data_IF_519466651045
#
_entry.id   IF_519466651045
#
_cell.length_a   1.000
_cell.length_b   1.000
_cell.length_c   1.000
_cell.angle_alpha   90.00
_cell.angle_beta   90.00
_cell.angle_gamma   90.00
#
_symmetry.space_group_name_H-M   'P 1'
#
loop_
_entity.id
_entity.type
_entity.pdbx_description
1 polymer ?
#
# COMPACT_ATOMS: atom_id res chain seq x y z
N UNK A 1 -21.53 25.78 0.49
CA UNK A 1 -22.17 26.46 -0.59
C UNK A 1 -21.15 27.67 -1.19
N UNK A 2 -20.26 28.14 -0.65
CA UNK A 2 -19.17 28.84 -1.27
C UNK A 2 -18.44 27.94 -1.94
N UNK A 3 -18.14 27.16 -1.32
CA UNK A 3 -17.18 25.81 -2.06
C UNK A 3 -17.67 25.38 -3.45
N UNK A 4 -18.73 25.12 -3.21
CA UNK A 4 -19.15 24.54 -4.78
C UNK A 4 -19.61 25.91 -5.88
N UNK A 5 -19.61 27.09 -5.42
CA UNK A 5 -18.80 28.09 -6.52
C UNK A 5 -17.77 28.52 -6.63
N UNK A 6 -17.07 28.36 -5.95
CA UNK A 6 -15.87 28.38 -6.23
C UNK A 6 -15.01 27.65 -6.82
N UNK A 7 -15.63 26.03 -6.67
CA UNK A 7 -15.45 25.03 -7.77
C UNK A 7 -16.23 24.77 -9.33
N UNK A 8 -17.53 25.61 -9.11
CA UNK A 8 -18.07 25.84 -10.15
C UNK A 8 -17.29 27.12 -11.06
N UNK A 9 -16.66 28.25 -10.31
CA UNK A 9 -15.93 28.78 -11.25
C UNK A 9 -14.70 28.31 -11.60
N UNK A 10 -14.42 27.73 -11.06
CA UNK A 10 -12.93 26.93 -11.44
C UNK A 10 -13.13 26.11 -12.49
N UNK A 11 -14.05 25.12 -12.62
CA UNK A 11 -14.97 24.59 -13.70
C UNK A 11 -15.23 25.28 -15.17
N UNK A 12 -16.20 26.38 -15.22
CA UNK A 12 -16.20 28.04 -15.96
C UNK A 12 -14.69 27.96 -16.52
N UNK A 13 -13.91 28.21 -15.90
CA UNK A 13 -12.68 28.62 -16.41
C UNK A 13 -11.60 27.78 -16.91
N UNK A 14 -11.89 26.50 -16.66
CA UNK A 14 -11.12 25.26 -17.36
C UNK A 14 -12.25 24.20 -18.28
N UNK A 15 -12.97 25.12 -18.92
CA UNK A 15 -13.84 24.61 -19.72
C UNK A 15 -13.39 23.75 -21.18
N UNK A 16 -12.07 24.49 -21.64
CA UNK A 16 -11.13 24.03 -22.66
C UNK A 16 -10.22 23.01 -21.88
N UNK A 17 -10.85 21.57 -21.66
CA UNK A 17 -9.60 20.82 -21.81
C UNK A 17 -9.09 20.37 -22.97
N UNK A 18 -7.76 20.38 -23.73
CA UNK A 18 -7.49 19.89 -24.58
C UNK A 18 -6.57 18.76 -24.80
N UNK A 19 -6.02 18.43 -23.49
CA UNK A 19 -5.21 17.25 -23.68
C UNK A 19 -6.06 16.07 -22.37
N UNK A 20 -5.45 15.02 -23.14
CA UNK A 20 -5.61 13.65 -21.90
C UNK A 20 -4.95 14.14 -20.68
N UNK A 21 -3.70 14.68 -20.49
CA UNK A 21 -2.70 14.69 -19.28
C UNK A 21 -3.77 15.68 -18.31
N UNK A 22 -4.65 17.30 -19.05
CA UNK A 22 -5.21 17.90 -18.67
C UNK A 22 -6.44 17.94 -17.60
N UNK A 23 -7.42 16.70 -18.65
CA UNK A 23 -8.35 16.18 -17.95
C UNK A 23 -8.03 15.06 -16.49
N UNK A 24 -6.74 14.38 -16.84
CA UNK A 24 -6.16 13.53 -15.40
C UNK A 24 -6.01 14.50 -14.44
N UNK A 25 -4.79 15.75 -14.42
CA UNK A 25 -4.67 16.62 -13.30
C UNK A 25 -5.95 17.33 -12.91
N UNK A 26 -6.79 17.37 -13.60
CA UNK A 26 -8.06 17.87 -13.11
C UNK A 26 -8.76 16.97 -12.29
N UNK A 27 -8.97 15.93 -12.79
CA UNK A 27 -9.73 14.65 -12.00
C UNK A 27 -8.48 14.58 -10.62
N UNK A 28 -7.67 14.60 -10.72
CA UNK A 28 -6.84 14.30 -9.60
C UNK A 28 -7.05 15.17 -8.40
N UNK A 29 -7.11 16.78 -8.62
CA UNK A 29 -7.32 17.85 -8.06
C UNK A 29 -8.51 17.96 -7.38
N UNK A 30 -9.58 17.11 -7.92
CA UNK A 30 -10.85 16.79 -7.34
C UNK A 30 -11.20 16.33 -6.39
N UNK A 31 -10.27 14.99 -6.03
CA UNK A 31 -9.78 14.44 -4.49
C UNK A 31 -9.14 15.13 -3.88
N UNK A 32 -8.38 16.23 -3.96
CA UNK A 32 -7.92 17.10 -2.60
C UNK A 32 -9.28 18.13 -2.37
N UNK A 33 -9.38 17.79 -1.11
CA UNK A 33 -10.65 18.14 0.12
C UNK A 33 -10.05 19.10 1.28
N UNK A 34 -10.43 19.80 1.81
CA UNK A 34 -10.52 20.54 2.83
C UNK A 34 -11.87 20.46 3.52
N UNK A 35 -11.31 19.33 5.00
CA UNK A 35 -12.18 19.15 5.72
C UNK A 35 -11.82 19.74 7.50
N UNK A 36 -12.66 20.28 8.11
CA UNK A 36 -11.96 20.40 9.92
C UNK A 36 -10.89 21.22 9.26
N UNK A 37 -10.56 22.17 9.15
CA UNK A 37 -8.85 22.64 8.81
C UNK A 37 -8.03 22.03 8.26
N UNK A 38 -8.12 20.43 8.08
CA UNK A 38 -7.06 19.82 6.80
C UNK A 38 -7.38 19.54 5.82
N UNK A 39 -5.66 19.06 5.04
CA UNK A 39 -6.15 18.89 3.71
C UNK A 39 -5.95 17.47 3.24
N UNK A 40 -7.04 16.60 2.91
CA UNK A 40 -6.85 15.60 2.87
C UNK A 40 -7.41 15.18 1.00
N UNK A 41 -6.98 13.53 1.33
CA UNK A 41 -7.58 13.17 -0.28
C UNK A 41 -8.37 11.88 0.49
N UNK A 42 -9.82 12.17 -0.62
CA UNK A 42 -11.03 11.53 -0.39
C UNK A 42 -10.90 10.05 -0.90
N UNK A 43 -10.65 9.18 -0.54
CA UNK A 43 -10.94 7.83 -0.85
C UNK A 43 -11.76 7.36 -2.31
N UNK A 44 -13.23 7.99 -2.51
CA UNK A 44 -13.70 7.88 -3.34
C UNK A 44 -15.50 8.39 -3.33
N UNK A 45 -15.62 9.00 -4.34
CA UNK A 45 -16.73 9.91 -4.24
C UNK A 45 -17.73 8.72 -5.11
N UNK A 46 -19.05 8.50 -3.99
CA UNK A 46 -19.76 9.59 -3.39
C UNK A 46 -19.80 9.03 -2.03
N UNK A 47 -19.21 8.03 -1.51
CA UNK A 47 -19.77 7.04 -0.45
C UNK A 47 -18.70 7.09 0.70
N UNK A 48 -17.03 6.74 0.17
CA UNK A 48 -15.90 6.77 0.64
C UNK A 48 -15.60 8.43 1.25
N UNK A 49 -14.99 8.08 2.70
CA UNK A 49 -14.10 9.54 3.07
C UNK A 49 -12.87 9.14 2.82
N UNK A 50 -12.12 9.99 3.83
CA UNK A 50 -10.21 9.76 3.69
C UNK A 50 -10.11 8.64 4.36
N UNK A 51 -9.20 7.80 3.57
CA UNK A 51 -8.76 6.54 4.48
C UNK A 51 -7.37 7.12 4.62
N UNK A 52 -6.49 5.71 5.51
CA UNK A 52 -4.88 6.69 5.58
C UNK A 52 -3.81 5.85 4.33
N UNK A 53 -4.66 4.41 4.33
CA UNK A 53 -3.81 3.54 3.05
C UNK A 53 -4.19 4.35 1.64
N UNK A 54 -5.69 4.97 1.66
CA UNK A 54 -5.96 5.11 0.25
C UNK A 54 -5.19 6.51 0.25
N UNK A 55 -5.35 7.24 0.88
CA UNK A 55 -4.16 8.61 0.83
C UNK A 55 -3.05 8.38 0.55
N UNK A 56 -2.64 7.29 0.69
CA UNK A 56 -0.93 7.12 1.03
C UNK A 56 -0.64 6.75 -0.27
N UNK A 57 -1.05 5.68 -1.10
CA UNK A 57 -1.33 4.85 -2.31
C UNK A 57 -1.15 6.66 -3.63
N UNK A 58 -2.44 7.02 -3.18
CA UNK A 58 -2.95 7.90 -4.25
C UNK A 58 -2.24 9.25 -4.20
N UNK A 59 -1.63 9.60 -2.67
CA UNK A 59 -1.00 11.17 -3.03
C UNK A 59 0.19 11.28 -3.87
N UNK A 60 1.53 10.73 -3.85
CA UNK A 60 2.23 10.68 -4.96
C UNK A 60 1.79 10.95 -6.54
N UNK A 61 0.42 10.33 -7.27
CA UNK A 61 0.39 10.30 -8.39
C UNK A 61 -1.02 11.57 -8.05
N UNK A 62 -1.40 12.24 -7.07
CA UNK A 62 -2.20 13.68 -7.02
C UNK A 62 -1.71 14.43 -7.07
N UNK A 63 -0.37 14.86 -6.08
CA UNK A 63 -0.47 15.50 -5.54
C UNK A 63 1.35 15.82 -6.59
N UNK A 64 1.93 15.33 -7.12
CA UNK A 64 3.12 15.41 -7.65
C UNK A 64 3.41 15.32 -9.07
N UNK A 65 2.44 15.25 -9.63
CA UNK A 65 2.32 15.13 -11.15
C UNK A 65 1.73 16.89 -11.76
N UNK A 66 0.86 17.29 -10.56
CA UNK A 66 0.80 18.58 -10.99
C UNK A 66 1.05 20.00 -10.25
N UNK A 67 2.59 19.80 -9.52
CA UNK A 67 3.17 20.41 -9.52
C UNK A 67 3.11 21.26 -7.75
N UNK A 68 2.67 20.48 -6.92
CA UNK A 68 2.56 21.04 -5.71
C UNK A 68 2.77 20.21 -4.56
N UNK A 69 4.11 20.44 -4.40
CA UNK A 69 4.87 19.61 -3.28
C UNK A 69 4.20 20.37 -1.70
N UNK A 70 3.61 21.43 -1.81
CA UNK A 70 2.87 21.68 -0.41
C UNK A 70 1.59 21.26 -0.36
N UNK A 71 0.75 20.58 -1.13
CA UNK A 71 -0.36 19.82 -1.20
C UNK A 71 0.21 18.67 -0.75
N UNK A 72 1.27 18.23 -0.97
CA UNK A 72 1.63 16.57 -0.49
C UNK A 72 2.31 16.99 0.83
N UNK A 73 2.62 17.91 1.64
CA UNK A 73 3.45 18.34 2.96
C UNK A 73 2.03 18.65 3.97
N UNK A 74 1.09 19.52 2.47
CA UNK A 74 -0.48 19.63 4.14
C UNK A 74 -0.75 18.19 4.09
N UNK A 75 -0.90 17.85 3.32
CA UNK A 75 -1.80 16.13 3.43
C UNK A 75 -1.21 15.19 4.49
N UNK A 76 0.14 14.64 4.30
CA UNK A 76 0.82 14.33 5.05
C UNK A 76 1.02 15.03 6.90
N UNK A 77 0.72 15.97 7.07
CA UNK A 77 1.08 16.72 8.03
C UNK A 77 -0.40 16.52 8.99
N UNK A 78 -1.83 16.34 7.68
CA UNK A 78 -2.81 16.04 8.46
C UNK A 78 -2.84 14.34 8.30
N UNK A 79 -2.34 13.67 7.60
CA UNK A 79 -2.16 12.38 8.23
C UNK A 79 -1.75 11.76 9.29
N UNK A 80 -0.01 12.72 9.92
CA UNK A 80 0.64 12.48 11.34
C UNK A 80 -0.13 12.47 12.00
N UNK A 81 -1.82 13.23 12.15
CA UNK A 81 -2.55 13.30 13.50
C UNK A 81 -3.36 12.04 13.87
N UNK A 82 -2.90 11.52 12.88
CA UNK A 82 -3.69 10.14 12.94
C UNK A 82 -2.93 8.88 13.03
N UNK A 83 -1.71 8.86 13.34
CA UNK A 83 -0.34 7.88 13.93
C UNK A 83 -0.63 8.04 15.73
N UNK A 84 -1.05 6.74 15.99
CA UNK A 84 -0.71 6.36 17.01
C UNK A 84 0.09 5.26 17.30
N UNK A 85 0.76 5.69 18.11
CA UNK A 85 2.03 4.66 18.99
C UNK A 85 2.57 4.10 17.21
N UNK A 86 3.32 4.75 16.82
CA UNK A 86 3.45 3.93 15.33
C UNK A 86 2.53 3.23 14.48
N UNK A 87 1.53 3.07 14.68
CA UNK A 87 0.51 3.16 13.59
C UNK A 87 -0.55 3.52 13.02
N UNK A 88 -0.67 3.95 12.13
CA UNK A 88 -1.62 4.96 11.46
C UNK A 88 -2.94 4.48 11.13
N UNK A 89 -3.78 4.58 12.15
CA UNK A 89 -5.55 4.16 11.78
C UNK A 89 -5.83 4.41 10.31
N UNK A 90 -6.74 3.61 10.15
CA UNK A 90 -6.95 2.96 8.95
C UNK A 90 -8.06 4.07 8.13
N UNK A 91 -8.72 5.51 9.28
CA UNK A 91 -9.52 6.20 8.71
C UNK A 91 -9.17 7.23 9.21
N UNK A 92 -9.26 8.34 8.05
CA UNK A 92 -8.84 9.86 8.86
C UNK A 92 -10.29 10.37 8.93
N UNK A 93 -10.31 10.48 10.48
CA UNK A 93 -11.87 11.09 11.19
C UNK A 93 -11.38 11.58 12.23
N UNK A 94 -12.27 12.63 12.61
CA UNK A 94 -11.81 13.22 14.06
C UNK A 94 -12.53 13.13 15.23
N UNK A 95 -13.29 11.95 14.55
CA UNK A 95 -14.31 11.28 16.13
C UNK A 95 -14.27 10.35 16.08
N UNK A 96 -12.87 9.28 15.70
CA UNK A 96 -12.29 8.21 15.98
C UNK A 96 -11.90 7.77 17.73
N UNK A 97 -13.13 6.81 18.54
CA UNK A 97 -13.06 6.42 20.11
C UNK A 97 -12.13 5.23 19.78
N UNK A 98 -12.38 4.36 18.75
CA UNK A 98 -11.55 3.50 19.11
C UNK A 98 -10.99 3.23 16.75
N UNK A 99 -9.56 3.54 16.94
CA UNK A 99 -8.57 3.45 15.71
C UNK A 99 -8.84 1.82 15.63
N UNK A 100 -8.67 1.69 14.39
CA UNK A 100 -8.71 0.48 13.69
C UNK A 100 -7.52 0.48 12.90
N UNK A 101 -6.05 -0.25 12.98
CA UNK A 101 -5.33 -0.41 12.32
C UNK A 101 -4.81 -1.80 11.35
N UNK A 102 -4.40 -1.48 10.16
CA UNK A 102 -4.51 -2.80 9.58
C UNK A 102 -2.60 -3.19 9.09
N UNK A 103 -2.18 -3.90 8.34
CA UNK A 103 -1.39 -4.35 8.38
C UNK A 103 0.19 -3.36 7.64
N UNK A 104 -0.72 -3.24 6.78
CA UNK A 104 -0.04 -2.70 5.66
C UNK A 104 0.08 -1.06 5.51
N UNK A 105 -1.26 -0.50 6.03
CA UNK A 105 -1.29 1.28 5.98
C UNK A 105 0.16 1.90 6.30
N UNK A 106 0.51 1.49 7.55
CA UNK A 106 1.91 2.44 8.35
C UNK A 106 2.96 2.34 6.95
N UNK A 107 3.05 0.79 6.45
CA UNK A 107 4.08 0.49 5.23
C UNK A 107 4.09 1.08 3.84
N UNK A 108 3.02 1.66 4.13
CA UNK A 108 2.81 2.65 2.38
C UNK A 108 3.32 4.20 3.35
N UNK A 109 3.54 4.46 3.96
CA UNK A 109 3.89 5.80 4.65
C UNK A 109 5.07 6.00 4.01
N UNK A 110 6.29 4.92 4.28
CA UNK A 110 7.65 5.13 3.74
C UNK A 110 7.39 4.80 1.97
N UNK A 111 6.81 4.13 1.65
CA UNK A 111 6.64 4.04 -0.12
C UNK A 111 6.49 5.32 -0.44
N UNK A 112 5.46 6.61 0.33
CA UNK A 112 4.98 7.73 -0.02
C UNK A 112 6.04 8.48 0.30
N UNK A 113 6.91 8.34 1.08
CA UNK A 113 8.27 9.53 1.53
C UNK A 113 9.26 8.70 0.31
N UNK A 114 9.27 7.55 -0.25
CA UNK A 114 10.18 7.29 -1.05
C UNK A 114 10.10 8.07 -2.68
N UNK A 115 8.21 7.99 -2.93
CA UNK A 115 8.07 8.84 -4.11
C UNK A 115 8.06 10.71 -4.28
N UNK A 116 8.21 11.05 -2.71
CA UNK A 116 8.07 12.24 -2.63
C UNK A 116 9.68 12.68 -3.16
N UNK A 117 10.98 11.63 -2.02
CA UNK A 117 12.20 12.03 -2.03
C UNK A 117 12.55 11.75 -4.16
N UNK A 118 11.95 11.23 -4.45
CA UNK A 118 12.43 11.22 -5.97
C UNK A 118 11.86 12.39 -7.03
N UNK A 119 10.63 12.86 -6.78
CA UNK A 119 10.26 13.82 -7.16
C UNK A 119 10.06 15.46 -6.80
N UNK A 120 11.02 15.54 -5.62
CA UNK A 120 11.34 16.79 -5.41
C UNK A 120 13.07 16.91 -4.99
N UNK A 121 13.25 18.04 -4.47
CA UNK A 121 14.67 18.28 -4.20
C UNK A 121 14.66 18.14 -2.76
N UNK A 122 14.40 17.26 -1.40
CA UNK A 122 14.08 16.78 -0.48
C UNK A 122 15.01 15.47 -0.20
N UNK A 123 16.49 16.39 0.13
CA UNK A 123 17.35 14.97 0.78
C UNK A 123 17.18 14.31 1.41
N UNK A 124 17.44 12.95 1.71
CA UNK A 124 17.16 11.65 2.28
C UNK A 124 17.51 12.42 3.77
N UNK A 125 18.33 12.89 4.15
CA UNK A 125 18.63 13.71 5.18
C UNK A 125 18.20 14.84 5.83
N UNK A 126 17.16 15.08 4.94
CA UNK A 126 16.01 16.24 5.61
C UNK A 126 15.18 15.34 5.94
N UNK A 127 14.25 14.41 4.82
CA UNK A 127 13.46 13.38 5.13
C UNK A 127 13.71 12.22 6.72
N UNK A 128 14.66 12.55 6.50
CA UNK A 128 15.13 11.46 8.25
C UNK A 128 14.67 12.49 9.17
N UNK A 129 15.59 13.87 9.22
CA UNK A 129 15.21 14.59 10.58
C UNK A 129 13.67 15.12 10.46
N UNK A 130 13.18 14.89 9.41
CA UNK A 130 11.70 15.59 9.67
C UNK A 130 10.23 13.64 9.95
N UNK A 131 10.73 13.04 9.53
CA UNK A 131 9.60 11.98 9.42
C UNK A 131 10.84 10.69 10.54
N UNK A 132 11.71 10.80 10.89
CA UNK A 132 12.82 9.89 11.28
C UNK A 132 11.70 9.27 12.65
N UNK A 133 11.72 10.07 13.77
CA UNK A 133 10.84 9.55 14.36
C UNK A 133 9.62 8.63 14.33
N UNK A 134 8.42 9.19 13.60
CA UNK A 134 7.79 8.43 13.13
C UNK A 134 8.27 6.93 12.10
N UNK A 135 9.48 7.21 11.45
CA UNK A 135 9.83 5.94 10.88
C UNK A 135 10.09 5.04 12.06
N UNK A 136 10.80 5.11 12.82
CA UNK A 136 10.97 4.46 14.08
C UNK A 136 10.36 3.99 14.91
N UNK A 137 9.33 4.89 15.39
CA UNK A 137 8.15 4.16 15.66
C UNK A 137 7.14 3.46 15.14
N UNK A 138 6.65 3.29 13.51
CA UNK A 138 6.28 2.52 13.15
C UNK A 138 6.82 1.17 12.90
N UNK A 139 8.11 1.28 12.75
CA UNK A 139 9.15 -0.31 12.64
C UNK A 139 9.27 -0.77 14.18
N UNK A 140 9.35 0.20 15.35
CA UNK A 140 8.74 -0.43 16.44
C UNK A 140 7.98 -1.10 17.15
N UNK A 141 6.07 -0.46 16.45
CA UNK A 141 5.45 -1.04 16.76
C UNK A 141 5.20 -2.31 16.37
N UNK A 142 5.86 -3.17 15.42
CA UNK A 142 5.56 -4.07 14.80
C UNK A 142 6.57 -5.08 15.78
N UNK A 143 7.50 -4.76 16.41
CA UNK A 143 8.08 -5.70 17.43
C UNK A 143 7.40 -5.61 18.93
N UNK A 144 6.50 -4.32 18.97
CA UNK A 144 6.07 -4.78 20.18
C UNK A 144 4.94 -5.76 20.68
N UNK A 145 5.53 -6.05 21.99
CA UNK A 145 4.10 -7.69 22.17
C UNK A 145 2.98 -6.68 22.59
N UNK A 146 2.39 -5.91 22.79
CA UNK A 146 1.25 -5.61 23.17
C UNK A 146 -0.01 -5.47 21.50
N UNK A 147 1.13 -5.93 20.69
CA UNK A 147 0.54 -6.29 19.23
C UNK A 147 0.60 -7.44 18.86
N UNK A 148 -0.71 -8.44 19.68
CA UNK A 148 -1.07 -10.00 19.57
C UNK A 148 -0.87 -10.51 18.14
N UNK A 149 -1.51 -9.20 16.81
CA UNK A 149 -2.24 -9.66 15.77
C UNK A 149 -1.46 -9.64 14.91
N UNK A 150 -0.85 -8.71 14.92
CA UNK A 150 0.33 -7.72 13.82
C UNK A 150 2.13 -7.79 14.52
N UNK A 151 2.30 -8.27 14.27
CA UNK A 151 4.07 -8.83 14.94
C UNK A 151 4.91 -8.73 13.91
N UNK A 152 6.20 -8.73 14.28
CA UNK A 152 7.38 -8.91 13.96
C UNK A 152 7.89 -10.57 14.52
N UNK A 153 8.07 -11.48 13.36
CA UNK A 153 8.55 -12.95 14.39
C UNK A 153 10.04 -12.65 14.23
N UNK A 154 10.78 -14.33 14.90
CA UNK A 154 12.19 -14.30 15.17
C UNK A 154 12.87 -14.23 13.83
N UNK A 155 12.07 -14.83 12.57
CA UNK A 155 12.68 -14.97 11.43
C UNK A 155 12.39 -13.35 10.46
N UNK A 156 12.09 -12.67 11.14
CA UNK A 156 12.21 -10.74 10.84
C UNK A 156 10.76 -10.89 9.96
N UNK A 157 10.16 -11.52 9.60
CA UNK A 157 8.76 -11.51 8.70
C UNK A 157 7.68 -10.81 9.57
N UNK A 158 7.05 -9.97 9.50
CA UNK A 158 5.38 -9.40 9.79
C UNK A 158 4.76 -10.95 9.66
N UNK A 159 3.70 -11.17 11.17
CA UNK A 159 2.94 -12.28 11.06
C UNK A 159 1.46 -11.81 10.94
N UNK A 160 0.37 -12.22 10.72
CA UNK A 160 -1.09 -11.16 11.27
C UNK A 160 -1.95 -12.37 11.03
N UNK A 161 -2.49 -12.79 11.98
CA UNK A 161 -3.51 -13.53 12.48
C UNK A 161 -5.00 -13.01 13.49
N UNK A 162 -5.29 -11.91 12.67
CA UNK A 162 -6.70 -11.73 13.13
C UNK A 162 -7.77 -12.33 12.16
N UNK A 163 -8.25 -13.43 12.07
CA UNK A 163 -9.24 -14.15 10.84
C UNK A 163 -10.79 -13.34 10.97
N UNK A 164 -11.00 -12.17 12.60
CA UNK A 164 -11.90 -11.87 12.33
C UNK A 164 -12.33 -10.22 11.79
N UNK A 165 -11.67 -9.85 11.08
CA UNK A 165 -11.12 -8.95 10.57
C UNK A 165 -9.96 -8.76 9.46
N UNK A 166 -10.12 -8.05 8.47
CA UNK A 166 -9.23 -8.03 7.21
C UNK A 166 -8.06 -6.88 7.81
N UNK A 167 -6.80 -7.49 7.61
CA UNK A 167 -5.70 -6.36 7.79
C UNK A 167 -5.04 -5.70 7.16
N UNK A 168 -5.78 -6.10 5.84
CA UNK A 168 -4.99 -5.16 3.94
C UNK A 168 -6.00 -4.39 3.74
N UNK A 169 -5.84 -4.40 2.20
CA UNK A 169 -7.00 -3.81 1.34
C UNK A 169 -7.40 -4.64 0.84
N UNK A 170 -7.11 -5.98 1.05
CA UNK A 170 -8.58 -6.85 0.74
C UNK A 170 -9.50 -6.50 2.47
N UNK A 171 -10.29 -5.57 2.00
CA UNK A 171 -10.98 -5.15 3.62
C UNK A 171 -12.64 -5.54 3.30
N UNK A 172 -13.43 -5.70 3.15
CA UNK A 172 -14.42 -6.76 3.05
C UNK A 172 -14.72 -7.45 4.18
N UNK A 173 -15.37 -7.17 5.17
CA UNK A 173 -16.08 -7.74 6.07
C UNK A 173 -17.49 -8.42 6.02
N UNK A 174 -17.94 -9.51 6.78
CA UNK A 174 -19.23 -10.27 6.77
C UNK A 174 -19.24 -10.17 8.56
N UNK A 175 -20.57 -10.48 8.63
CA UNK A 175 -21.20 -11.05 10.31
C UNK A 175 -20.05 -12.12 10.86
N UNK A 176 -19.40 -12.82 9.39
CA UNK A 176 -18.58 -14.06 10.19
C UNK A 176 -17.22 -14.03 9.77
N UNK A 177 -16.63 -12.41 10.09
CA UNK A 177 -15.86 -12.55 9.79
C UNK A 177 -14.94 -11.88 8.52
N UNK A 178 -13.56 -11.67 8.19
CA UNK A 178 -13.46 -11.03 6.90
C UNK A 178 -13.42 -12.16 5.22
N UNK A 179 -14.09 -11.67 4.20
CA UNK A 179 -15.24 -12.28 3.24
C UNK A 179 -13.59 -13.09 2.76
N UNK A 180 -12.22 -12.53 2.88
CA UNK A 180 -11.28 -13.07 2.16
C UNK A 180 -9.98 -13.53 2.99
N UNK A 181 -10.47 -14.25 4.36
CA UNK A 181 -9.35 -14.40 5.51
C UNK A 181 -7.78 -14.95 4.95
N UNK A 182 -6.44 -14.18 5.63
CA UNK A 182 -5.33 -14.20 5.07
C UNK A 182 -4.62 -14.22 6.38
N UNK A 183 -4.31 -15.72 6.92
CA UNK A 183 -3.72 -15.93 7.87
C UNK A 183 -2.35 -15.84 7.99
N UNK A 184 -1.25 -15.35 9.10
CA UNK A 184 0.36 -15.68 8.35
C UNK A 184 0.83 -14.80 8.52
N UNK A 185 1.99 -15.07 7.27
CA UNK A 185 2.98 -14.43 6.68
C UNK A 185 2.03 -13.57 5.60
N UNK A 186 1.67 -12.39 4.96
CA UNK A 186 1.19 -12.06 3.99
C UNK A 186 1.61 -11.17 3.26
N UNK A 187 2.09 -11.90 1.85
CA UNK A 187 3.12 -11.33 0.91
C UNK A 187 3.60 -10.29 0.74
N UNK A 188 2.36 -9.09 0.42
CA UNK A 188 2.60 -7.71 0.04
C UNK A 188 2.68 -6.78 1.24
N UNK A 189 2.66 -7.52 2.48
CA UNK A 189 2.90 -6.54 4.19
C UNK A 189 4.12 -7.19 4.02
N UNK A 190 4.90 -8.01 4.13
CA UNK A 190 6.22 -8.46 3.97
C UNK A 190 7.16 -7.90 2.70
N UNK A 191 6.98 -7.64 1.58
CA UNK A 191 7.23 -6.69 0.68
C UNK A 191 7.64 -5.10 0.75
N UNK A 192 6.48 -4.39 1.69
CA UNK A 192 6.01 -3.24 1.88
C UNK A 192 7.38 -3.23 3.21
N UNK A 193 7.60 -4.47 4.26
CA UNK A 193 8.00 -4.88 5.03
C UNK A 193 9.64 -4.67 4.85
N UNK A 194 9.77 -5.00 3.91
CA UNK A 194 11.44 -5.08 3.44
C UNK A 194 11.59 -4.14 2.88
N UNK A 195 10.76 -3.41 2.12
CA UNK A 195 11.24 -2.22 1.53
C UNK A 195 11.26 -1.11 2.53
N UNK A 196 10.39 -1.11 3.60
CA UNK A 196 10.20 0.15 4.67
C UNK A 196 11.54 0.33 5.45
N UNK A 197 12.29 -1.08 5.97
CA UNK A 197 13.19 -1.25 6.23
C UNK A 197 14.65 -0.59 5.76
N UNK A 198 14.82 -1.32 4.52
CA UNK A 198 16.01 -1.11 3.77
C UNK A 198 15.61 0.57 3.23
N UNK A 199 14.44 0.95 2.97
CA UNK A 199 14.58 2.52 3.17
C UNK A 199 14.97 3.35 4.17
N UNK A 200 14.52 2.93 5.84
CA UNK A 200 14.39 3.27 6.38
C UNK A 200 16.88 3.62 7.30
N UNK A 201 17.30 2.62 6.69
CA UNK A 201 18.25 2.16 7.00
C UNK A 201 19.42 3.03 5.67
N UNK A 202 18.46 3.52 4.52
CA UNK A 202 19.53 4.49 3.90
C UNK A 202 19.64 5.70 4.18
N UNK A 203 17.91 6.35 5.19
CA UNK A 203 17.81 7.58 5.24
C UNK A 203 18.87 8.23 6.40
N UNK A 204 18.91 7.18 7.33
CA UNK A 204 19.69 6.99 9.07
C UNK A 204 21.39 6.92 8.33
N UNK A 205 21.64 6.44 7.49
CA UNK A 205 22.97 6.18 6.57
C UNK A 205 23.30 7.51 6.74
N UNK A 206 22.64 8.69 5.65
CA UNK A 206 22.94 10.07 5.24
C UNK A 206 22.72 10.93 6.43
N UNK A 207 21.54 10.53 7.44
CA UNK A 207 22.11 11.42 8.69
C UNK A 207 22.58 10.86 9.70
N UNK A 208 23.31 10.25 9.70
CA UNK A 208 24.59 9.06 10.00
C UNK A 208 23.81 8.62 11.70
N UNK A 209 22.81 8.31 11.86
CA UNK A 209 21.96 7.30 12.73
C UNK A 209 22.43 6.14 13.36
N UNK A 210 23.60 6.45 13.79
CA UNK A 210 24.63 4.65 14.30
C UNK A 210 23.71 3.97 15.02
N UNK A 211 22.86 4.77 15.91
CA UNK A 211 22.03 3.87 17.14
C UNK A 211 21.25 2.86 16.10
N UNK A 212 20.41 3.57 15.40
CA UNK A 212 19.32 2.98 14.20
C UNK A 212 19.75 1.46 13.45
N UNK A 213 20.97 2.46 12.86
CA UNK A 213 22.18 1.34 11.88
C UNK A 213 22.69 0.21 12.74
N UNK A 214 22.96 0.50 14.04
CA UNK A 214 22.98 -1.01 14.77
C UNK A 214 22.03 -1.94 15.20
N UNK A 215 20.85 -1.34 15.47
CA UNK A 215 19.54 -2.01 16.09
C UNK A 215 18.75 -2.85 14.62
N UNK A 216 19.15 -2.17 13.51
CA UNK A 216 18.17 -2.69 12.06
C UNK A 216 19.12 -2.93 11.14
N UNK A 217 20.31 -3.31 11.26
CA UNK A 217 21.35 -2.99 9.96
C UNK A 217 21.21 -4.63 9.42
N UNK A 218 20.96 -5.47 10.05
CA UNK A 218 21.15 -7.09 10.19
C UNK A 218 19.95 -7.66 9.58
N UNK A 219 18.59 -6.72 10.18
CA UNK A 219 17.49 -7.53 9.53
C UNK A 219 17.11 -7.89 7.69
N UNK A 220 17.82 -6.61 6.87
CA UNK A 220 17.19 -6.92 5.44
C UNK A 220 17.92 -8.21 5.05
N UNK A 221 19.10 -8.78 5.47
CA UNK A 221 19.59 -10.32 5.13
C UNK A 221 18.73 -11.18 5.41
N UNK A 222 18.21 -10.93 6.86
CA UNK A 222 17.46 -12.00 7.66
C UNK A 222 15.96 -12.31 7.00
N UNK A 223 15.69 -10.94 6.87
CA UNK A 223 14.07 -10.67 5.79
C UNK A 223 14.12 -11.69 4.86
N UNK A 224 15.13 -11.15 4.07
CA UNK A 224 14.99 -11.52 2.55
C UNK A 224 15.23 -12.78 2.38
N UNK A 225 16.03 -13.71 3.42
CA UNK A 225 16.07 -14.97 3.15
C UNK A 225 14.83 -15.77 3.76
N UNK A 226 13.83 -15.21 4.83
CA UNK A 226 13.24 -15.80 5.26
C UNK A 226 11.87 -15.52 4.17
N UNK A 227 11.84 -14.59 3.44
CA UNK A 227 10.71 -13.89 2.61
C UNK A 227 11.07 -14.86 1.40
N UNK A 228 12.22 -15.43 1.10
CA UNK A 228 12.07 -16.28 -0.37
C UNK A 228 12.01 -17.84 0.18
N UNK A 229 12.31 -18.19 1.41
CA UNK A 229 12.21 -19.10 1.58
C UNK A 229 10.32 -19.57 1.84
N UNK A 230 10.23 -18.61 2.45
CA UNK A 230 8.79 -19.24 3.09
C UNK A 230 7.95 -18.49 1.41
N UNK A 231 7.53 -17.81 1.03
CA UNK A 231 6.87 -17.18 -0.04
C UNK A 231 6.73 -18.52 -1.30
N UNK A 232 8.19 -18.52 -1.50
CA UNK A 232 8.62 -18.96 -3.14
C UNK A 232 7.81 -20.24 -3.36
N UNK A 233 7.03 -21.10 -4.01
CA UNK A 233 6.73 -21.95 -4.35
C UNK A 233 7.10 -22.62 -5.04
N UNK A 234 8.08 -23.64 -4.84
CA UNK A 234 9.20 -24.21 -6.18
C UNK A 234 8.44 -25.08 -7.11
N UNK A 235 7.38 -25.48 -7.21
CA UNK A 235 6.74 -26.14 -7.64
C UNK A 235 5.82 -25.63 -9.19
N UNK A 236 5.36 -24.47 -8.50
CA UNK A 236 4.86 -22.71 -9.67
C UNK A 236 5.64 -22.49 -9.87
N UNK A 237 6.91 -21.77 -9.30
CA UNK A 237 7.14 -21.02 -9.83
C UNK A 237 7.04 -19.45 -9.50
N UNK A 238 6.43 -19.28 -8.38
CA UNK A 238 5.60 -18.15 -7.98
C UNK A 238 5.36 -17.65 -6.67
N UNK A 239 5.02 -16.75 -6.16
CA UNK A 239 4.84 -16.29 -4.22
C UNK A 239 3.74 -16.65 -3.68
N UNK A 240 3.50 -17.44 -2.40
CA UNK A 240 2.20 -17.61 -2.06
C UNK A 240 1.57 -16.46 -1.85
N UNK A 241 0.14 -16.29 -2.12
CA UNK A 241 -0.61 -15.42 -1.29
C UNK A 241 -0.39 -14.97 0.00
N UNK A 242 -0.16 -15.70 0.79
CA UNK A 242 0.20 -15.46 1.85
C UNK A 242 0.72 -17.45 2.66
N UNK A 243 1.37 -17.68 3.92
CA UNK A 243 1.79 -18.79 4.32
C UNK A 243 1.66 -18.68 5.96
N UNK A 244 1.31 -19.74 6.48
CA UNK A 244 1.58 -20.30 7.61
C UNK A 244 2.22 -21.47 8.10
N UNK A 245 2.80 -21.41 9.11
CA UNK A 245 2.76 -22.86 9.45
C UNK A 245 2.78 -24.06 8.86
N UNK A 246 1.68 -24.22 8.10
CA UNK A 246 1.39 -25.87 7.95
C UNK A 246 1.02 -25.59 6.24
N UNK A 247 0.86 -24.52 6.01
CA UNK A 247 0.12 -24.08 4.80
C UNK A 247 1.17 -22.98 3.60
N UNK A 248 0.85 -23.16 2.55
CA UNK A 248 1.42 -21.89 1.22
C UNK A 248 0.43 -21.72 0.44
N UNK A 249 -0.62 -20.76 0.51
CA UNK A 249 -2.06 -20.53 -0.24
C UNK A 249 -1.28 -20.44 -1.73
N UNK A 250 -1.48 -21.25 -2.88
CA UNK A 250 -1.07 -21.02 -3.83
C UNK A 250 -1.79 -20.16 -5.29
N UNK A 251 -3.34 -19.19 -4.29
CA UNK A 251 -3.88 -18.59 -5.66
C UNK A 251 -3.07 -17.58 -5.88
N UNK A 252 -3.31 -17.28 -7.08
CA UNK A 252 -2.40 -16.41 -8.45
C UNK A 252 -3.34 -15.38 -7.83
N UNK A 253 -2.43 -13.99 -7.13
CA UNK A 253 -3.25 -13.06 -7.19
C UNK A 253 -2.08 -11.47 -6.96
N UNK A 254 -2.81 -10.44 -6.83
CA UNK A 254 -1.92 -9.23 -7.84
C UNK A 254 -1.06 -8.31 -6.67
N UNK A 255 -0.96 -9.29 -5.08
CA UNK A 255 -0.45 -9.14 -4.12
C UNK A 255 1.15 -8.90 -4.45
N UNK A 256 1.61 -10.08 -4.96
CA UNK A 256 2.87 -10.43 -5.33
C UNK A 256 3.93 -9.56 -6.12
N UNK A 257 2.80 -8.98 -6.82
CA UNK A 257 3.74 -7.44 -7.72
C UNK A 257 4.56 -6.91 -7.13
N UNK A 258 4.25 -6.69 -5.56
CA UNK A 258 4.54 -5.78 -4.96
C UNK A 258 6.16 -6.23 -4.72
N UNK A 259 6.22 -7.52 -4.43
CA UNK A 259 7.51 -8.07 -4.53
C UNK A 259 8.72 -7.92 -5.86
N UNK A 260 8.27 -7.31 -6.56
CA UNK A 260 8.40 -6.47 -7.54
C UNK A 260 8.43 -5.38 -8.55
N UNK A 261 7.97 -4.92 -7.71
CA UNK A 261 7.68 -3.23 -8.25
C UNK A 261 8.22 -1.91 -7.20
N UNK A 262 8.78 -2.63 -5.91
CA UNK A 262 9.09 -1.86 -5.06
C UNK A 262 10.34 -1.24 -5.09
N UNK A 263 10.97 -0.41 -4.58
CA UNK A 263 12.33 -0.09 -4.79
C UNK A 263 13.40 -1.15 -4.39
N UNK A 264 13.34 -1.43 -2.78
CA UNK A 264 13.88 -2.62 -2.54
C UNK A 264 13.08 -4.34 -2.41
N UNK A 265 13.85 -5.10 -3.09
CA UNK A 265 13.35 -6.05 -3.63
C UNK A 265 14.53 -7.67 -2.81
N UNK A 266 13.70 -8.39 -2.43
CA UNK A 266 14.11 -9.97 -1.65
C UNK A 266 14.30 -10.44 -3.00
N UNK A 267 13.41 -10.66 -3.84
CA UNK A 267 13.70 -11.49 -4.74
C UNK A 267 14.64 -11.25 -6.58
N UNK A 268 14.99 -11.90 -6.70
CA UNK A 268 16.38 -12.05 -7.91
C UNK A 268 15.12 -11.66 -9.08
N UNK A 269 16.43 -11.23 -10.19
CA UNK A 269 16.06 -11.18 -11.41
C UNK A 269 14.78 -12.29 -12.21
N UNK A 270 15.71 -13.13 -11.95
CA UNK A 270 14.71 -14.73 -12.32
C UNK A 270 13.64 -14.88 -11.88
N UNK A 271 13.67 -14.62 -10.56
CA UNK A 271 12.09 -15.18 -9.94
C UNK A 271 11.35 -13.81 -10.40
N UNK A 272 11.60 -12.62 -10.20
CA UNK A 272 10.71 -11.40 -10.66
C UNK A 272 10.11 -11.73 -12.03
N UNK A 273 10.75 -12.41 -13.10
CA UNK A 273 10.28 -12.31 -14.44
C UNK A 273 9.25 -13.05 -14.13
N UNK A 274 9.33 -14.32 -13.19
CA UNK A 274 8.76 -15.96 -13.16
C UNK A 274 7.10 -15.02 -12.55
N UNK A 275 7.14 -14.55 -11.52
CA UNK A 275 6.22 -13.86 -10.88
C UNK A 275 5.56 -12.83 -11.51
N UNK A 276 6.43 -12.01 -13.01
CA UNK A 276 5.61 -11.22 -13.71
C UNK A 276 4.72 -11.66 -14.67
N UNK A 277 5.40 -12.92 -15.24
CA UNK A 277 4.97 -13.92 -16.47
C UNK A 277 3.25 -14.20 -15.74
N UNK A 278 3.81 -14.94 -14.57
CA UNK A 278 2.37 -15.32 -14.34
C UNK A 278 0.86 -14.15 -13.86
N UNK A 279 1.24 -13.24 -13.42
CA UNK A 279 0.73 -12.40 -13.39
C UNK A 279 0.27 -11.63 -14.75
N UNK A 280 0.96 -11.80 -15.76
CA UNK A 280 0.69 -11.14 -16.87
C UNK A 280 -0.30 -12.22 -17.75
N UNK A 281 0.05 -13.41 -17.78
CA UNK A 281 -1.32 -14.33 -18.17
C UNK A 281 -2.54 -14.52 -17.29
N UNK A 282 -2.23 -14.65 -16.09
CA UNK A 282 -4.09 -15.01 -15.21
C UNK A 282 -4.40 -13.62 -14.83
N UNK A 283 -3.90 -12.47 -14.77
CA UNK A 283 -4.49 -11.10 -14.26
C UNK A 283 -4.47 -9.90 -14.97
N UNK A 284 -3.61 -9.90 -15.84
CA UNK A 284 -3.58 -8.50 -16.50
C UNK A 284 -4.74 -8.55 -17.59
N UNK A 285 -5.63 -7.40 -17.33
CA UNK A 285 -6.70 -7.12 -18.47
C UNK A 285 -6.54 -5.69 -19.31
N UNK A 286 -7.09 -5.05 -20.43
CA UNK A 286 -6.86 -4.02 -20.17
C UNK A 286 -7.72 -2.69 -19.62
N UNK A 287 -8.17 -2.94 -18.65
CA UNK A 287 -8.80 -2.06 -17.44
C UNK A 287 -8.07 -2.27 -16.30
N UNK A 288 -6.90 -3.44 -15.84
CA UNK A 288 -6.36 -3.60 -14.76
C UNK A 288 -5.89 -4.91 -14.40
N UNK A 289 -5.83 -4.97 -13.16
CA UNK A 289 -5.50 -6.69 -12.70
C UNK A 289 -6.57 -7.18 -11.76
N UNK A 290 -7.09 -8.44 -12.21
CA UNK A 290 -8.02 -9.16 -11.19
C UNK A 290 -7.39 -9.15 -10.28
N UNK A 291 -8.38 -9.37 -9.47
CA UNK A 291 -8.10 -9.73 -7.59
C UNK A 291 -7.65 -11.24 -7.75
N UNK A 292 -7.95 -12.17 -8.18
CA UNK A 292 -8.25 -13.47 -8.75
C UNK A 292 -7.67 -14.42 -9.51
N UNK A 293 -6.90 -14.99 -9.86
CA UNK A 293 -7.10 -16.14 -11.13
C UNK A 293 -8.32 -16.45 -11.79
N UNK A 294 -8.69 -16.38 -13.17
CA UNK A 294 -9.93 -17.07 -13.54
C UNK A 294 -9.42 -18.87 -13.42
N UNK A 295 -8.51 -19.11 -12.98
CA UNK A 295 -7.93 -20.91 -12.92
C UNK A 295 -8.40 -21.13 -11.54
N UNK A 296 -8.62 -20.07 -11.15
CA UNK A 296 -8.97 -20.49 -8.98
C UNK A 296 -10.55 -21.22 -9.17
N UNK A 297 -10.96 -22.27 -8.31
CA UNK A 297 -12.04 -22.88 -7.94
C UNK A 297 -12.99 -21.18 -7.10
N UNK A 298 -12.16 -20.41 -6.83
CA UNK A 298 -12.76 -19.57 -5.69
C UNK A 298 -13.12 -18.06 -6.78
N UNK A 299 -12.83 -18.18 -8.24
CA UNK A 299 -12.98 -17.01 -9.15
C UNK A 299 -14.62 -16.37 -8.87
N UNK A 300 -14.69 -15.55 -9.23
CA UNK A 300 -15.81 -14.76 -8.96
C UNK A 300 -15.79 -13.37 -9.61
N UNK A 301 -16.08 -13.04 -11.44
CA UNK A 301 -15.78 -12.50 -11.86
C UNK A 301 -16.64 -11.17 -12.43
N UNK A 302 -17.96 -11.81 -11.72
CA UNK A 302 -19.10 -10.82 -11.82
C UNK A 302 -19.70 -10.19 -9.90
N UNK A 303 -19.56 -8.82 -10.33
CA UNK A 303 -20.15 -8.01 -9.31
C UNK A 303 -21.78 -8.00 -9.13
N UNK A 304 -22.19 -8.90 -9.09
CA UNK A 304 -23.77 -8.82 -9.10
C UNK A 304 -24.74 -9.39 -8.03
N UNK A 305 -25.74 -8.81 -7.18
CA UNK A 305 -26.36 -9.32 -6.36
C UNK A 305 -26.40 -8.34 -4.76
N UNK A 306 -26.77 -8.96 -3.52
CA UNK A 306 -26.21 -7.85 -2.41
C UNK A 306 -25.14 -8.06 -2.02
N UNK A 307 -24.55 -7.05 -1.22
CA UNK A 307 -23.64 -6.67 -0.19
C UNK A 307 -22.38 -7.64 -0.12
N UNK A 308 -22.69 -8.47 0.24
CA UNK A 308 -21.87 -10.13 0.61
C UNK A 308 -21.27 -10.52 -0.77
N UNK A 309 -22.26 -10.57 -1.89
CA UNK A 309 -21.91 -10.81 -3.35
C UNK A 309 -20.78 -10.59 -3.57
N UNK A 310 -21.13 -9.09 -3.84
CA UNK A 310 -20.69 -8.25 -4.61
C UNK A 310 -19.36 -7.81 -3.74
N UNK A 311 -19.05 -7.34 -2.52
CA UNK A 311 -17.79 -8.09 -1.79
C UNK A 311 -16.81 -8.98 -1.85
N UNK A 312 -17.89 -10.22 -1.97
CA UNK A 312 -16.64 -11.28 -2.72
C UNK A 312 -16.33 -11.65 -4.21
N UNK A 313 -17.11 -11.22 -4.69
CA UNK A 313 -16.73 -10.88 -5.86
C UNK A 313 -15.11 -10.05 -6.32
N UNK A 314 -15.65 -9.00 -5.54
CA UNK A 314 -14.48 -7.89 -5.31
C UNK A 314 -12.82 -8.50 -4.88
N UNK A 315 -12.94 -9.05 -4.12
CA UNK A 315 -11.80 -9.92 -3.59
C UNK A 315 -11.45 -11.67 -4.70
N UNK A 316 -12.22 -11.73 -5.56
CA UNK A 316 -12.45 -13.02 -6.23
C UNK A 316 -12.34 -12.96 -7.29
N UNK A 317 -12.03 -11.77 -8.19
CA UNK A 317 -12.40 -12.13 -9.82
C UNK A 317 -12.45 -10.69 -10.08
N UNK A 318 -12.80 -9.21 -9.52
CA UNK A 318 -12.69 -8.29 -10.07
C UNK A 318 -11.61 -7.27 -9.92
N UNK A 319 -11.83 -6.87 -11.29
CA UNK A 319 -10.59 -5.82 -11.67
C UNK A 319 -10.26 -4.81 -11.07
N UNK A 320 -9.20 -4.49 -10.37
CA UNK A 320 -8.09 -3.28 -10.08
C UNK A 320 -7.56 -2.77 -10.18
N UNK A 321 -8.17 -1.32 -10.86
CA UNK A 321 -7.05 -0.49 -11.68
C UNK A 321 -5.63 -0.09 -10.88
N UNK A 322 -5.59 0.31 -9.68
CA UNK A 322 -4.93 0.86 -8.68
C UNK A 322 -3.42 -0.24 -8.87
N UNK A 323 -3.51 -1.11 -9.08
CA UNK A 323 -2.25 -1.74 -9.40
C UNK A 323 -1.48 -2.18 -10.51
N UNK A 324 -1.98 -1.13 -11.96
CA UNK A 324 -1.57 -0.67 -13.42
C UNK A 324 -0.32 0.18 -12.63
N UNK A 325 -0.31 0.65 -12.01
CA UNK A 325 1.03 1.65 -11.88
C UNK A 325 1.81 0.86 -11.62
N UNK A 326 1.93 -0.33 -11.00
CA UNK A 326 3.05 -1.05 -9.85
C UNK A 326 3.06 -2.03 -10.81
N UNK A 327 2.41 -2.63 -11.98
CA UNK A 327 2.92 -3.50 -13.47
C UNK A 327 3.59 -2.71 -14.10
N UNK A 328 3.38 -1.78 -14.35
CA UNK A 328 4.41 -0.55 -15.08
C UNK A 328 5.61 -0.54 -14.81
N UNK A 329 5.76 -0.30 -13.24
CA UNK A 329 7.06 0.18 -12.78
C UNK A 329 7.73 -1.71 -12.68
N UNK A 330 7.35 -2.30 -12.15
CA UNK A 330 8.01 -3.69 -12.45
C UNK A 330 8.41 -4.17 -13.97
N UNK A 331 7.63 -3.39 -14.56
CA UNK A 331 8.45 -3.91 -16.43
C UNK A 331 9.24 -3.12 -16.51
N UNK A 332 8.97 -1.98 -16.59
CA UNK A 332 9.99 -0.82 -16.71
C UNK A 332 11.44 -1.50 -15.95
N UNK A 333 11.45 -1.81 -14.70
CA UNK A 333 12.26 -2.26 -13.96
C UNK A 333 13.18 -3.89 -14.82
N UNK A 334 12.78 -4.06 -15.27
CA UNK A 334 13.15 -5.86 -15.61
C UNK A 334 12.94 -5.42 -17.12
N UNK A 335 12.08 -4.77 -18.27
CA UNK A 335 12.78 -5.01 -19.17
C UNK A 335 13.26 -3.35 -20.10
N UNK A 336 13.39 -2.39 -19.17
CA UNK A 336 13.89 -0.94 -19.59
C UNK A 336 12.26 -0.41 -19.99
#
# INVERSE_FOLDING_TARGET
MQRTLANAKYLKERADRNSFEECLQYTASQFIIQKAGETRIKAGYHWYDSTTRDTFIALPGIALSGSTAKIFDEVLQSALKYCYNGRFARDISTHIVNPVFDADTSLWFFWTLQQYEKETTRTKKQIWKEYGETLKAILNAFKSPEHKTMRMDDNGLIWSDDLSRPLTWFNAESNYGAIVPRNGYVVEVNALWYNAICYALELAKDAKDKTFLSEWGTMPETIAESFNQIFWIESEKYLADYANHTHQNTEVRPNQLLACALDYLTLNEKRQRKVLAIITQELLTPKGLRSLSPESPRYEGESVGNVFVRDKATFNGSIHPWFVGFYVEANLKLFG
#
